data_IF_352610075846
#
_entry.id   IF_352610075846
#
_cell.length_a   1.000
_cell.length_b   1.000
_cell.length_c   1.000
_cell.angle_alpha   90.00
_cell.angle_beta   90.00
_cell.angle_gamma   90.00
#
_symmetry.space_group_name_H-M   'P 1'
#
loop_
_entity.id
_entity.type
_entity.pdbx_description
1 polymer ?
#
# COMPACT_ATOMS: atom_id res chain seq x y z
N UNK A 1 0.67 15.51 -10.13
CA UNK A 1 -0.29 16.36 -10.31
C UNK A 1 -1.73 15.96 -10.05
N UNK A 2 -1.52 14.61 -9.91
CA UNK A 2 -2.93 13.67 -9.69
C UNK A 2 -3.00 13.61 -8.24
N UNK A 3 -1.88 13.21 -7.03
CA UNK A 3 -2.03 13.34 -6.40
C UNK A 3 -2.74 14.39 -5.59
N UNK A 4 -2.70 15.68 -6.32
CA UNK A 4 -3.09 16.79 -5.96
C UNK A 4 -4.92 17.24 -6.79
N UNK A 5 -5.64 16.23 -6.29
CA UNK A 5 -6.96 16.40 -6.94
C UNK A 5 -7.47 16.32 -5.67
N UNK A 6 -8.36 16.76 -5.48
CA UNK A 6 -9.55 16.27 -4.37
C UNK A 6 -10.90 15.64 -4.34
N UNK A 7 -10.88 14.35 -4.36
CA UNK A 7 -9.97 13.34 -3.40
C UNK A 7 -9.09 13.00 -4.33
N UNK A 8 -7.73 12.72 -3.87
CA UNK A 8 -6.81 12.36 -4.37
C UNK A 8 -6.89 10.65 -5.27
N UNK A 9 -6.36 11.26 -6.51
CA UNK A 9 -6.81 9.88 -7.40
C UNK A 9 -6.27 8.84 -7.40
N UNK A 10 -4.87 8.81 -7.06
CA UNK A 10 -3.75 7.67 -6.75
C UNK A 10 -4.50 7.02 -5.67
N UNK A 11 -4.66 7.70 -4.12
CA UNK A 11 -5.04 6.86 -3.32
C UNK A 11 -6.52 6.19 -3.93
N UNK A 12 -7.56 6.81 -4.65
CA UNK A 12 -8.56 6.59 -4.97
C UNK A 12 -8.76 5.04 -5.98
N UNK A 13 -7.96 5.12 -6.87
CA UNK A 13 -7.46 4.03 -7.79
C UNK A 13 -7.33 3.08 -6.84
N UNK A 14 -6.04 3.09 -5.98
CA UNK A 14 -5.38 2.20 -5.18
C UNK A 14 -6.70 1.37 -4.32
N UNK A 15 -7.52 1.91 -3.56
CA UNK A 15 -8.76 1.81 -3.01
C UNK A 15 -9.86 0.89 -3.78
N UNK A 16 -9.80 1.40 -4.72
CA UNK A 16 -10.91 0.70 -5.51
C UNK A 16 -9.73 -0.94 -6.16
N UNK A 17 -8.90 -0.83 -6.61
CA UNK A 17 -7.93 -2.03 -6.66
C UNK A 17 -8.05 -3.01 -5.77
N UNK A 18 -8.00 -2.51 -4.46
CA UNK A 18 -7.63 -3.47 -3.58
C UNK A 18 -8.94 -3.60 -2.55
N UNK A 19 -10.51 -3.05 -3.27
CA UNK A 19 -11.48 -3.40 -2.58
C UNK A 19 -11.55 -3.26 -1.74
N UNK A 20 -11.33 -1.75 -1.06
CA UNK A 20 -10.66 -1.24 0.35
C UNK A 20 -11.49 -0.33 1.07
N UNK A 21 -12.38 0.24 -0.36
CA UNK A 21 -13.98 1.28 0.42
C UNK A 21 -14.79 1.04 1.25
N UNK A 22 -15.33 -0.52 1.26
CA UNK A 22 -16.06 -0.65 2.53
C UNK A 22 -15.32 -0.51 4.29
N UNK A 23 -13.57 -0.71 4.12
CA UNK A 23 -13.13 -0.56 4.90
C UNK A 23 -12.33 0.69 5.69
N UNK A 24 -13.26 1.68 4.30
CA UNK A 24 -12.57 2.92 5.03
C UNK A 24 -12.88 3.40 6.39
N UNK A 25 -11.87 3.98 7.35
CA UNK A 25 -12.30 4.65 8.80
C UNK A 25 -12.83 6.00 8.52
N UNK A 26 -13.62 6.49 8.84
CA UNK A 26 -14.28 7.85 8.66
C UNK A 26 -14.14 8.50 7.66
N UNK A 27 -14.28 7.73 6.14
CA UNK A 27 -14.13 8.04 4.42
C UNK A 27 -12.93 8.57 4.70
N UNK A 28 -11.79 8.14 4.91
CA UNK A 28 -10.23 8.76 4.85
C UNK A 28 -10.10 7.70 4.02
N UNK A 29 -8.84 8.36 3.17
CA UNK A 29 -8.19 7.68 2.09
C UNK A 29 -7.16 6.69 2.52
N UNK A 30 -6.63 7.09 3.86
CA UNK A 30 -5.43 6.61 4.52
C UNK A 30 -5.21 5.61 5.91
N UNK A 31 -6.31 5.65 6.21
CA UNK A 31 -6.81 5.19 7.36
C UNK A 31 -8.53 3.87 6.99
N UNK A 32 -7.69 2.48 7.88
CA UNK A 32 -9.01 1.49 7.20
C UNK A 32 -8.51 0.47 8.53
N UNK A 33 -9.96 -0.15 8.61
CA UNK A 33 -10.39 -0.94 9.43
C UNK A 33 -10.72 -2.67 9.07
N UNK A 34 -10.19 -3.34 9.17
CA UNK A 34 -10.58 -4.79 8.97
C UNK A 34 -10.89 -5.96 9.78
N UNK A 35 -11.66 -6.93 9.84
CA UNK A 35 -11.96 -7.87 10.99
C UNK A 35 -10.46 -8.01 11.56
N UNK A 36 -10.39 -8.87 12.46
CA UNK A 36 -8.76 -9.37 13.49
C UNK A 36 -8.51 -10.15 12.16
N UNK A 37 -6.80 -10.26 12.24
CA UNK A 37 -6.30 -11.42 11.06
C UNK A 37 -4.86 -11.11 11.55
N UNK A 38 -3.94 -11.72 11.40
CA UNK A 38 -2.28 -11.73 11.53
C UNK A 38 -1.27 -10.85 10.24
N UNK A 39 -0.59 -10.35 10.69
CA UNK A 39 -0.17 -9.51 9.16
C UNK A 39 0.11 -10.16 8.07
N UNK A 40 0.73 -11.82 8.68
CA UNK A 40 1.04 -12.45 7.01
C UNK A 40 -0.34 -12.98 7.03
N UNK A 41 -1.58 -13.43 6.91
CA UNK A 41 -3.13 -13.19 6.16
C UNK A 41 -3.06 -12.26 5.53
N UNK A 42 -3.22 -11.03 6.18
CA UNK A 42 -3.12 -9.75 5.79
C UNK A 42 -1.73 -9.69 4.38
N UNK A 43 -0.96 -9.69 4.66
CA UNK A 43 0.22 -9.98 3.41
C UNK A 43 -0.20 -10.90 2.55
N UNK A 44 -0.58 -12.05 2.73
CA UNK A 44 -1.12 -12.81 1.82
C UNK A 44 -1.97 -12.70 0.78
N UNK A 45 -3.33 -12.02 1.72
CA UNK A 45 -4.42 -11.52 0.62
C UNK A 45 -4.40 -9.62 0.29
N UNK A 46 -3.29 -8.78 0.42
CA UNK A 46 -2.91 -7.94 -0.69
C UNK A 46 -1.44 -8.55 -1.34
N UNK A 47 -0.86 -9.35 -1.83
CA UNK A 47 -0.14 -9.74 -2.47
C UNK A 47 -1.27 -10.53 -3.87
N UNK A 48 -1.99 -11.47 -3.32
CA UNK A 48 -3.03 -11.49 -4.45
C UNK A 48 -3.65 -10.26 -5.37
N UNK A 49 -4.09 -9.44 -4.47
CA UNK A 49 -4.82 -8.12 -4.82
C UNK A 49 -3.68 -7.65 -5.75
N UNK A 50 -2.44 -7.31 -5.59
CA UNK A 50 -1.28 -6.95 -6.44
C UNK A 50 -0.59 -8.14 -7.46
N UNK A 51 -1.38 -9.15 -7.85
CA UNK A 51 -0.85 -9.65 -9.14
C UNK A 51 0.13 -10.36 -8.76
N UNK A 52 0.41 -10.84 -7.16
CA UNK A 52 1.64 -11.32 -6.90
C UNK A 52 3.23 -10.60 -6.89
N UNK A 53 2.82 -9.57 -6.97
CA UNK A 53 3.59 -8.39 -6.38
C UNK A 53 4.61 -9.12 -5.15
N UNK A 54 5.97 -8.38 -5.20
CA UNK A 54 6.84 -9.40 -4.47
C UNK A 54 6.94 -8.20 -2.88
N UNK A 55 5.84 -8.55 -2.04
CA UNK A 55 5.95 -7.58 -0.48
C UNK A 55 7.26 -7.91 0.00
N UNK A 56 7.74 -6.69 0.47
CA UNK A 56 8.37 -6.72 1.75
C UNK A 56 7.79 -6.75 3.17
N UNK A 57 8.05 -7.47 3.94
CA UNK A 57 7.39 -7.05 5.76
C UNK A 57 7.86 -7.25 6.90
N UNK A 58 8.22 -6.01 7.49
CA UNK A 58 8.81 -5.82 8.50
C UNK A 58 7.75 -6.00 9.67
N UNK A 59 8.17 -6.55 11.00
CA UNK A 59 7.35 -6.69 12.39
C UNK A 59 6.68 -8.71 11.94
N UNK A 60 6.20 -8.78 13.44
CA UNK A 60 5.80 -9.83 13.72
C UNK A 60 4.92 -10.51 12.98
N UNK A 61 4.76 -11.69 11.80
CA UNK A 61 3.85 -12.19 10.85
C UNK A 61 2.52 -12.72 11.69
N UNK A 62 3.08 -12.95 13.49
CA UNK A 62 1.98 -13.53 13.87
C UNK A 62 1.16 -12.40 14.84
N UNK A 63 1.42 -11.12 15.00
CA UNK A 63 0.87 -10.02 15.38
C UNK A 63 -0.40 -9.58 14.51
N UNK A 64 -1.75 -9.83 15.50
CA UNK A 64 -2.71 -9.66 15.33
C UNK A 64 -3.08 -7.83 14.93
N UNK A 65 -3.68 -7.60 13.77
CA UNK A 65 -4.17 -6.67 13.41
C UNK A 65 -5.25 -6.43 13.11
N UNK A 66 -6.39 -5.02 13.08
CA UNK A 66 -7.23 -4.26 12.71
C UNK A 66 -7.15 -2.99 12.10
N UNK A 67 -6.04 -2.10 12.39
CA UNK A 67 -5.85 -1.18 12.12
C UNK A 67 -4.85 -0.77 11.25
N UNK A 68 -5.12 -0.17 9.95
CA UNK A 68 -3.93 -0.29 8.41
C UNK A 68 -4.34 1.45 8.54
N UNK A 69 -2.76 1.47 7.79
CA UNK A 69 -2.40 3.08 7.24
C UNK A 69 -2.24 2.87 5.75
N UNK A 70 -2.38 3.37 4.69
CA UNK A 70 -2.10 3.48 3.60
C UNK A 70 -1.84 4.45 3.12
N UNK A 71 -0.14 4.30 2.42
CA UNK A 71 0.58 5.13 2.06
C UNK A 71 1.32 4.76 0.81
N UNK A 72 1.06 5.50 -0.28
CA UNK A 72 1.54 5.21 -1.26
C UNK A 72 2.63 5.95 -2.02
N UNK A 73 3.28 5.69 -2.79
CA UNK A 73 4.35 6.51 -3.84
C UNK A 73 5.56 6.11 -3.11
N UNK A 74 6.47 6.77 -2.51
CA UNK A 74 7.55 7.53 -1.64
C UNK A 74 7.55 8.84 -0.72
N UNK A 75 6.50 8.66 -0.26
CA UNK A 75 6.23 10.26 0.79
C UNK A 75 7.88 10.59 1.38
N UNK A 76 8.42 9.68 1.82
CA UNK A 76 9.55 9.72 2.93
C UNK A 76 9.13 9.35 4.46
N UNK A 77 10.36 9.11 4.97
CA UNK A 77 10.43 8.66 6.22
C UNK A 77 9.49 9.52 7.25
N UNK A 78 9.48 10.98 7.54
CA UNK A 78 8.60 11.84 7.91
C UNK A 78 7.02 11.52 7.68
N UNK A 79 6.69 11.50 6.65
CA UNK A 79 5.24 10.87 6.52
C UNK A 79 4.98 9.25 7.03
N UNK A 80 6.14 8.54 7.15
CA UNK A 80 5.97 7.09 7.23
C UNK A 80 5.52 7.13 8.57
N UNK A 81 6.89 7.54 9.39
CA UNK A 81 6.66 8.31 11.13
C UNK A 81 5.11 9.10 11.66
N UNK A 82 4.96 9.92 10.97
CA UNK A 82 3.51 10.51 11.33
C UNK A 82 2.09 9.18 11.56
N UNK A 83 2.55 8.26 10.66
CA UNK A 83 1.53 7.30 10.36
C UNK A 83 2.18 6.44 11.51
N UNK A 84 2.78 6.28 11.97
CA UNK A 84 3.81 4.98 12.91
C UNK A 84 3.33 5.61 14.60
N UNK A 85 3.71 6.75 14.44
CA UNK A 85 3.00 7.66 16.06
C UNK A 85 1.91 7.56 16.12
N UNK A 86 0.59 8.27 14.78
CA UNK A 86 -0.51 8.17 15.21
C UNK A 86 -1.34 7.59 16.58
N UNK A 87 -0.63 6.36 16.31
CA UNK A 87 -1.51 5.41 17.87
C UNK A 87 -2.34 4.78 16.73
N UNK A 88 -3.25 5.13 15.81
CA UNK A 88 -4.54 4.43 15.38
C UNK A 88 -3.84 3.19 14.35
N UNK A 89 -2.83 2.96 13.54
CA UNK A 89 -2.46 1.90 12.80
C UNK A 89 -1.60 0.78 13.68
N UNK A 90 -1.90 -0.37 13.72
CA UNK A 90 -0.97 -1.15 13.60
C UNK A 90 0.07 -1.69 12.70
N UNK A 91 -0.63 -1.63 11.33
CA UNK A 91 0.26 -1.94 10.14
C UNK A 91 0.35 -1.07 9.54
N UNK A 92 1.35 -0.53 8.80
CA UNK A 92 1.35 0.75 7.58
C UNK A 92 1.50 -0.36 6.71
N UNK A 93 0.67 0.34 5.32
CA UNK A 93 0.97 -0.89 3.75
C UNK A 93 1.55 0.83 2.98
N UNK A 94 2.72 0.74 2.94
CA UNK A 94 3.52 1.60 2.14
C UNK A 94 3.99 1.06 0.80
N UNK A 95 4.08 2.12 0.03
CA UNK A 95 4.83 2.12 -1.60
C UNK A 95 6.12 1.75 -1.22
N UNK A 96 6.98 2.68 -0.74
CA UNK A 96 8.56 2.53 -1.17
C UNK A 96 8.81 3.51 0.18
N UNK A 97 10.14 3.08 1.10
CA UNK A 97 10.72 3.85 1.73
C UNK A 97 12.65 3.04 2.00
N UNK A 98 13.17 4.09 2.42
CA UNK A 98 14.79 3.73 2.91
C UNK A 98 14.81 2.93 3.68
N UNK A 99 15.18 1.65 3.51
CA UNK A 99 15.51 0.65 4.74
C UNK A 99 16.20 0.94 5.65
N UNK A 100 17.33 2.15 5.43
CA UNK A 100 17.88 2.49 6.88
C UNK A 100 16.96 3.53 7.76
N UNK A 101 15.46 3.54 7.45
CA UNK A 101 14.74 4.80 8.04
C UNK A 101 13.36 3.72 8.40
N UNK A 102 12.62 3.85 7.44
CA UNK A 102 11.18 3.28 8.13
C UNK A 102 11.48 1.73 8.38
N UNK A 103 12.09 1.14 7.53
CA UNK A 103 12.36 -0.39 8.53
C UNK A 103 13.19 -0.95 9.37
N UNK A 104 14.10 -0.09 9.84
CA UNK A 104 14.73 0.02 10.55
C UNK A 104 13.67 0.47 11.86
N UNK A 105 13.03 1.63 11.91
CA UNK A 105 12.39 1.92 13.02
C UNK A 105 10.78 0.80 13.43
N UNK A 106 10.30 0.71 12.70
CA UNK A 106 9.69 -0.44 12.60
C UNK A 106 10.13 -1.74 13.14
N UNK A 107 11.20 -2.16 12.95
CA UNK A 107 12.13 -3.10 13.30
C UNK A 107 12.06 -3.22 14.84
N UNK A 108 12.62 -2.17 14.85
CA UNK A 108 12.89 -1.51 16.52
C UNK A 108 12.07 -1.80 17.41
N UNK A 109 10.48 -1.03 16.68
CA UNK A 109 9.31 -0.67 17.35
C UNK A 109 8.13 -1.98 17.16
N UNK A 110 8.78 -3.32 16.78
CA UNK A 110 8.36 -5.00 16.85
C UNK A 110 9.14 -5.02 18.13
N UNK A 111 10.82 -5.20 17.96
CA UNK A 111 11.60 -5.51 18.98
C UNK A 111 11.32 -5.41 20.30
N UNK A 112 10.76 -3.85 20.31
CA UNK A 112 10.12 -3.34 22.01
C UNK A 112 9.24 -3.78 22.38
N UNK A 113 8.25 -4.62 21.51
CA UNK A 113 6.96 -5.42 22.06
C UNK A 113 5.76 -4.20 21.59
N UNK A 114 5.77 -2.98 20.57
CA UNK A 114 5.12 -2.16 20.34
C UNK A 114 4.23 -2.91 19.05
N UNK A 115 2.99 -2.92 19.06
CA UNK A 115 1.82 -3.54 17.98
C UNK A 115 2.36 -2.57 16.79
N UNK A 116 3.32 -2.80 16.42
CA UNK A 116 3.74 -1.86 15.20
C UNK A 116 4.31 -3.25 13.45
N UNK A 117 4.29 -3.20 12.43
CA UNK A 117 4.22 -3.75 11.38
C UNK A 117 4.18 -3.15 10.41
N UNK A 118 4.88 -2.96 9.28
CA UNK A 118 5.12 -2.98 7.55
C UNK A 118 5.15 -3.53 6.63
N UNK A 119 4.21 -3.09 5.80
CA UNK A 119 4.31 -3.67 4.48
C UNK A 119 4.62 -2.93 2.82
N UNK A 120 5.66 -3.34 2.52
CA UNK A 120 6.12 -2.49 1.47
C UNK A 120 5.90 -3.06 0.38
N UNK A 121 5.16 -2.64 -0.84
CA UNK A 121 4.16 -3.42 -2.13
C UNK A 121 5.83 -2.77 -3.38
N UNK A 122 6.22 -1.94 -3.18
CA UNK A 122 6.89 -0.73 -3.98
C UNK A 122 5.98 0.20 -4.65
N UNK A 123 6.80 1.26 -5.51
CA UNK A 123 6.19 2.52 -5.79
C UNK A 123 5.44 2.22 -6.80
N UNK A 124 5.66 1.50 -7.93
CA UNK A 124 4.90 1.17 -8.94
C UNK A 124 3.72 0.53 -8.57
N UNK A 125 3.78 -0.85 -8.02
CA UNK A 125 2.62 -0.96 -7.64
C UNK A 125 1.70 -0.66 -6.42
N UNK A 126 2.12 0.27 -6.02
CA UNK A 126 1.44 1.31 -4.67
C UNK A 126 0.66 2.46 -5.60
N UNK A 127 0.66 2.70 -7.06
CA UNK A 127 0.34 3.86 -7.75
C UNK A 127 -0.39 3.68 -9.18
N UNK A 128 0.18 2.56 -9.47
CA UNK A 128 -0.34 2.00 -10.91
C UNK A 128 -1.58 2.09 -11.17
N UNK A 129 -2.28 1.08 -10.34
CA UNK A 129 -4.32 1.37 -10.10
C UNK A 129 -4.88 2.87 -9.98
N UNK A 130 -4.03 4.01 -9.22
CA UNK A 130 -4.02 5.33 -9.65
C UNK A 130 -4.00 6.10 -10.92
N UNK A 131 -3.23 5.43 -11.50
CA UNK A 131 -2.93 5.88 -12.79
C UNK A 131 -3.83 5.03 -13.80
N UNK A 132 -4.11 3.93 -13.96
CA UNK A 132 -5.30 3.52 -14.80
C UNK A 132 -6.88 3.97 -14.33
N UNK A 133 -7.10 4.47 -12.97
CA UNK A 133 -8.28 5.30 -12.77
C UNK A 133 -7.80 6.73 -13.47
N UNK A 134 -6.81 7.46 -13.69
CA UNK A 134 -6.79 8.49 -13.94
C UNK A 134 -6.84 8.93 -15.77
N UNK A 135 -6.71 7.05 -16.52
CA UNK A 135 -7.30 6.98 -17.86
C UNK A 135 -8.82 6.69 -18.05
N UNK A 136 -9.29 6.64 -17.10
CA UNK A 136 -10.94 5.76 -17.07
C UNK A 136 -11.17 7.67 -16.74
N UNK A 137 -10.91 8.70 -15.51
CA UNK A 137 -11.15 9.57 -15.14
C UNK A 137 -10.66 10.55 -16.49
N UNK A 138 -9.91 10.94 -17.38
CA UNK A 138 -9.85 11.66 -18.56
C UNK A 138 -10.70 11.56 -19.52
N UNK A 139 -11.08 10.17 -19.85
CA UNK A 139 -12.34 9.93 -20.59
C UNK A 139 -13.51 10.12 -20.63
N UNK A 140 -13.84 10.61 -19.12
CA UNK A 140 -15.60 11.45 -18.69
C UNK A 140 -15.05 12.89 -19.29
N UNK A 141 -13.62 13.59 -19.81
CA UNK A 141 -13.82 15.12 -20.30
C UNK A 141 -13.26 15.11 -21.64
N UNK A 142 -12.49 13.99 -22.23
CA UNK A 142 -12.28 14.25 -23.53
C UNK A 142 -12.35 13.09 -24.22
N UNK A 143 -14.14 12.60 -24.34
CA UNK A 143 -14.78 11.45 -25.09
C UNK A 143 -14.45 11.21 -26.66
N UNK A 144 -13.90 12.29 -27.41
CA UNK A 144 -13.40 12.02 -28.46
C UNK A 144 -11.83 11.65 -28.76
N UNK A 145 -11.26 11.43 -28.04
CA UNK A 145 -9.78 11.14 -27.73
C UNK A 145 -9.88 9.45 -27.39
N UNK A 146 -8.95 8.73 -28.02
CA UNK A 146 -8.79 7.30 -27.50
C UNK A 146 -7.60 7.64 -26.18
N UNK A 147 -8.12 7.39 -25.37
CA UNK A 147 -7.10 7.09 -23.75
C UNK A 147 -6.83 5.59 -23.37
N UNK A 148 -5.51 5.04 -23.73
CA UNK A 148 -5.08 4.21 -22.68
C UNK A 148 -4.54 3.82 -22.51
N UNK A 149 -4.38 3.41 -21.24
CA UNK A 149 -3.32 3.32 -19.92
C UNK A 149 -2.37 1.95 -20.30
N UNK A 150 -1.24 2.01 -20.30
CA UNK A 150 -0.23 1.18 -20.36
C UNK A 150 0.39 1.17 -19.15
N UNK A 151 -0.16 -0.61 -18.39
CA UNK A 151 0.72 -1.19 -17.47
C UNK A 151 2.25 -1.01 -17.45
N UNK A 152 2.65 -0.68 -16.93
CA UNK A 152 4.35 -0.70 -16.77
C UNK A 152 5.04 -1.48 -16.17
N UNK A 153 4.18 -2.07 -14.76
CA UNK A 153 5.02 -3.26 -14.04
C UNK A 153 6.39 -2.71 -13.31
N UNK A 154 6.91 -3.59 -12.41
CA UNK A 154 8.19 -3.29 -12.02
C UNK A 154 9.26 -3.15 -12.74
N UNK A 155 10.41 -1.95 -12.72
CA UNK A 155 11.34 -2.20 -13.49
C UNK A 155 12.89 -2.95 -12.62
N UNK A 156 12.32 -3.92 -12.04
CA UNK A 156 13.24 -4.98 -11.77
C UNK A 156 12.27 -6.27 -11.89
N UNK A 157 13.62 -7.33 -11.85
CA UNK A 157 13.28 -8.69 -11.60
C UNK A 157 13.70 -9.36 -10.47
N UNK A 158 12.99 -10.35 -9.73
CA UNK A 158 14.28 -11.00 -8.58
C UNK A 158 13.37 -12.74 -8.57
N UNK A 159 14.68 -13.56 -8.30
CA UNK A 159 14.79 -15.11 -8.12
C UNK A 159 13.55 -15.67 -7.80
N UNK A 160 12.72 -16.18 -8.26
CA UNK A 160 11.39 -16.71 -7.53
C UNK A 160 12.07 -18.42 -7.00
N UNK A 161 12.14 -18.44 -6.02
CA UNK A 161 12.55 -20.14 -5.09
C UNK A 161 11.63 -20.98 -5.96
N UNK A 162 12.24 -21.71 -7.19
CA UNK A 162 11.92 -22.85 -8.00
C UNK A 162 10.95 -23.87 -6.89
N UNK A 163 10.23 -23.69 -6.69
CA UNK A 163 9.62 -25.18 -5.82
C UNK A 163 9.47 -26.06 -6.54
N UNK A 164 10.87 -26.82 -6.36
CA UNK A 164 10.88 -28.35 -6.59
C UNK A 164 9.51 -29.07 -6.13
N UNK A 165 9.04 -29.59 -7.41
CA UNK A 165 7.80 -30.57 -6.69
C UNK A 165 8.79 -32.12 -6.48
#
# INVERSE_FOLDING_TARGET
HWHRTVPDGIYLGMIDKLEWKANQFNSSLTYFKFNDQTVEEFAQKLQKKLKGSQLRIVGDPHMHITNVALSVGAPGFQSHLNFLEDGFPELLVAGEASEWETYEYVLDASMMGMKKAAIFTGHIASEEAGMEYCATWLKTFIPDIPITYLENGPSYWSVQKQIVK
#
